data_IF_099031040118
#
_entry.id   IF_099031040118
#
_cell.length_a   1.000
_cell.length_b   1.000
_cell.length_c   1.000
_cell.angle_alpha   90.00
_cell.angle_beta   90.00
_cell.angle_gamma   90.00
#
_symmetry.space_group_name_H-M   'P 1'
#
loop_
_entity.id
_entity.type
_entity.pdbx_description
1 polymer ?
#
# COMPACT_ATOMS: atom_id res chain seq x y z
N UNK A 1 -22.52 -32.16 -25.88
CA UNK A 1 -21.22 -32.39 -25.08
C UNK A 1 -21.15 -32.30 -23.86
N UNK A 2 -21.33 -32.66 -22.64
CA UNK A 2 -21.24 -32.83 -21.85
C UNK A 2 -19.92 -33.50 -20.91
N UNK A 3 -18.94 -32.32 -20.54
CA UNK A 3 -18.04 -33.17 -20.68
C UNK A 3 -17.66 -32.90 -18.82
N UNK A 4 -17.37 -34.30 -18.31
CA UNK A 4 -17.48 -34.47 -17.16
C UNK A 4 -15.65 -35.16 -16.74
N UNK A 5 -15.62 -34.01 -15.53
CA UNK A 5 -14.10 -34.22 -14.83
C UNK A 5 -13.93 -34.10 -13.56
N UNK A 6 -14.18 -35.29 -12.85
CA UNK A 6 -13.78 -35.59 -11.73
C UNK A 6 -12.33 -35.55 -11.85
N UNK A 7 -11.86 -34.47 -10.44
CA UNK A 7 -10.60 -34.55 -9.89
C UNK A 7 -11.10 -33.85 -8.68
N UNK A 8 -10.98 -33.88 -7.66
CA UNK A 8 -10.77 -33.16 -6.45
C UNK A 8 -9.58 -32.37 -5.88
N UNK A 9 -9.50 -31.48 -6.25
CA UNK A 9 -8.06 -30.86 -5.61
C UNK A 9 -8.56 -28.47 -4.61
N UNK A 10 -9.09 -28.71 -3.49
CA UNK A 10 -8.72 -27.56 -3.04
C UNK A 10 -8.76 -26.49 -3.61
N UNK A 11 -8.88 -25.84 -4.42
CA UNK A 11 -8.45 -24.76 -5.23
C UNK A 11 -10.03 -23.61 -5.32
N UNK A 12 -11.38 -24.67 -5.53
CA UNK A 12 -12.19 -23.44 -5.96
C UNK A 12 -13.30 -22.93 -4.36
N UNK A 13 -12.31 -23.67 -3.17
CA UNK A 13 -13.08 -22.59 -1.84
C UNK A 13 -12.35 -21.82 -1.95
N UNK A 14 -11.37 -21.22 -1.90
CA UNK A 14 -10.09 -20.31 -1.39
C UNK A 14 -10.39 -19.49 -2.43
N UNK A 15 -10.70 -19.58 -3.61
CA UNK A 15 -10.50 -18.29 -4.51
C UNK A 15 -11.92 -17.20 -4.52
N UNK A 16 -12.91 -17.78 -3.91
CA UNK A 16 -14.29 -16.86 -4.11
C UNK A 16 -14.18 -16.04 -3.09
N UNK A 17 -13.26 -15.38 -1.96
CA UNK A 17 -12.74 -14.74 -1.03
C UNK A 17 -11.72 -13.73 -1.16
N UNK A 18 -10.56 -14.05 -1.72
CA UNK A 18 -9.26 -13.49 -2.01
C UNK A 18 -8.95 -12.21 -2.75
N UNK A 19 -10.01 -11.55 -2.96
CA UNK A 19 -9.19 -10.07 -3.81
C UNK A 19 -9.72 -9.60 -2.52
N UNK A 20 -8.17 -9.69 -1.44
CA UNK A 20 -8.11 -9.08 -0.74
C UNK A 20 -6.99 -8.08 -1.25
N UNK A 21 -7.71 -7.24 -0.98
CA UNK A 21 -6.94 -5.90 -1.07
C UNK A 21 -5.69 -5.99 -1.15
N UNK A 22 -4.71 -6.17 -2.09
CA UNK A 22 -3.13 -5.90 -1.98
C UNK A 22 -2.63 -4.64 -1.87
N UNK A 23 -2.64 -4.02 -0.82
CA UNK A 23 -1.87 -2.39 -1.17
C UNK A 23 -0.27 -2.56 -1.48
N UNK A 24 0.19 -1.49 -2.44
CA UNK A 24 1.45 -1.72 -2.84
C UNK A 24 2.49 -1.88 -1.65
N UNK A 25 3.92 -2.44 -1.60
CA UNK A 25 4.54 -2.61 -0.50
C UNK A 25 5.34 -1.27 0.21
N UNK A 26 5.34 -0.35 -0.98
CA UNK A 26 5.76 0.74 -0.37
C UNK A 26 4.72 1.58 0.99
N UNK A 27 3.45 1.31 0.82
CA UNK A 27 2.72 1.53 2.15
C UNK A 27 3.04 0.54 3.49
N UNK A 28 3.97 -0.05 3.12
CA UNK A 28 4.12 -0.68 4.80
C UNK A 28 5.61 0.01 5.21
N UNK A 29 6.33 0.32 4.23
CA UNK A 29 7.21 0.90 4.71
C UNK A 29 7.39 2.14 5.98
N UNK A 30 8.22 2.29 6.89
CA UNK A 30 8.24 3.33 7.34
C UNK A 30 8.37 4.41 6.81
N UNK A 31 7.27 6.06 7.80
CA UNK A 31 8.03 7.34 7.38
C UNK A 31 9.45 7.50 7.77
N UNK A 32 9.98 7.76 6.43
CA UNK A 32 11.50 8.46 6.30
C UNK A 32 11.54 9.81 6.06
N UNK A 33 12.20 10.75 7.12
CA UNK A 33 12.25 12.02 6.55
C UNK A 33 13.38 12.34 5.09
N UNK A 34 13.80 11.31 4.84
CA UNK A 34 15.60 11.33 3.89
C UNK A 34 16.84 12.46 4.83
N UNK A 35 17.79 12.80 3.89
CA UNK A 35 18.87 13.60 4.09
C UNK A 35 18.04 15.09 3.54
N UNK A 36 18.86 16.22 3.83
CA UNK A 36 19.29 17.46 3.88
C UNK A 36 18.33 18.10 5.16
N UNK A 37 18.18 19.43 4.84
CA UNK A 37 18.00 20.41 5.18
C UNK A 37 16.56 21.23 4.81
N UNK A 38 15.47 20.98 3.85
CA UNK A 38 14.50 20.99 3.05
C UNK A 38 13.44 20.93 4.09
N UNK A 39 12.24 21.93 3.99
CA UNK A 39 10.60 21.41 4.84
C UNK A 39 9.82 21.48 3.58
N UNK A 40 10.26 19.90 3.23
CA UNK A 40 9.05 19.55 2.14
C UNK A 40 7.49 19.03 3.02
N UNK A 41 6.32 19.58 3.00
CA UNK A 41 5.49 18.85 3.33
C UNK A 41 5.25 17.71 2.44
N UNK A 42 5.06 16.64 2.96
CA UNK A 42 5.04 15.04 2.20
C UNK A 42 3.69 14.29 3.05
N UNK A 43 3.33 13.51 2.73
CA UNK A 43 2.01 12.38 3.07
C UNK A 43 2.40 11.13 2.86
N UNK A 44 2.19 10.12 3.96
CA UNK A 44 2.97 8.82 3.98
C UNK A 44 1.58 8.06 4.91
N UNK A 45 1.52 6.47 4.44
CA UNK A 45 0.69 5.71 4.74
C UNK A 45 1.13 5.05 6.27
N UNK A 46 0.51 5.16 7.22
CA UNK A 46 0.74 4.31 8.57
C UNK A 46 0.05 3.09 8.48
N UNK A 47 0.15 1.94 8.79
CA UNK A 47 -0.78 1.11 8.68
C UNK A 47 -1.45 0.22 9.83
N UNK A 48 -1.21 0.67 10.81
CA UNK A 48 -1.47 0.37 12.33
C UNK A 48 -2.52 1.60 12.40
N UNK A 49 -2.44 2.79 11.97
CA UNK A 49 -3.47 3.48 12.30
C UNK A 49 -4.53 3.70 10.87
N UNK A 50 -4.31 2.98 9.89
CA UNK A 50 -5.08 2.84 8.54
C UNK A 50 -5.09 4.24 7.92
N UNK A 51 -4.01 4.97 8.21
CA UNK A 51 -4.45 6.72 7.85
C UNK A 51 -3.31 6.88 7.14
N UNK A 52 -3.41 8.35 6.34
CA UNK A 52 -2.26 8.77 5.71
C UNK A 52 -1.64 10.05 6.35
N UNK A 53 -0.49 9.73 7.12
CA UNK A 53 -0.28 11.09 8.17
C UNK A 53 0.89 12.63 7.42
N UNK A 54 0.91 13.78 7.17
CA UNK A 54 1.85 14.83 7.01
C UNK A 54 3.01 14.44 7.97
N UNK A 55 4.23 14.65 6.84
CA UNK A 55 5.28 14.61 7.67
C UNK A 55 6.45 15.29 6.86
N UNK A 56 7.29 15.90 7.27
CA UNK A 56 7.98 16.50 6.73
C UNK A 56 9.64 15.35 6.22
N UNK A 57 9.94 16.15 4.60
CA UNK A 57 11.05 14.90 3.81
C UNK A 57 11.77 16.01 3.66
N UNK A 58 13.19 15.99 3.55
CA UNK A 58 14.36 16.62 3.72
C UNK A 58 15.16 17.29 2.21
N UNK A 59 14.25 16.72 1.59
CA UNK A 59 14.98 16.70 0.19
C UNK A 59 15.51 15.56 -0.74
N UNK A 60 16.22 14.47 -0.29
CA UNK A 60 16.99 13.86 -0.63
C UNK A 60 17.12 12.17 -0.11
N UNK A 61 16.66 11.05 -0.40
CA UNK A 61 16.73 9.56 -0.01
C UNK A 61 15.37 8.96 0.39
N UNK A 62 15.14 8.86 1.45
CA UNK A 62 14.20 8.19 1.99
C UNK A 62 12.96 7.30 1.46
N UNK A 63 12.52 6.69 1.61
CA UNK A 63 11.99 5.46 0.41
C UNK A 63 10.64 6.04 0.15
N UNK A 64 9.66 5.19 -1.31
CA UNK A 64 8.46 5.71 -1.41
C UNK A 64 7.10 5.57 -0.32
N UNK A 65 7.30 5.37 0.44
CA UNK A 65 5.79 6.06 1.58
C UNK A 65 6.15 7.26 1.77
N UNK A 66 5.80 8.12 0.25
CA UNK A 66 6.22 9.61 0.23
C UNK A 66 4.93 10.32 -0.70
N UNK A 67 4.21 10.73 -1.27
CA UNK A 67 3.39 11.39 -1.61
C UNK A 67 3.21 12.79 -1.13
N UNK A 68 2.98 13.64 -2.39
CA UNK A 68 2.52 14.86 -2.43
C UNK A 68 1.10 15.85 -2.16
N UNK A 69 0.35 14.58 -1.68
CA UNK A 69 -0.66 15.15 -1.04
C UNK A 69 -1.11 14.09 -0.18
N UNK A 70 -2.35 14.15 0.50
CA UNK A 70 -3.22 13.39 1.38
C UNK A 70 -4.62 12.04 0.69
N UNK A 71 -4.97 13.33 -0.45
CA UNK A 71 -5.65 12.18 -1.65
C UNK A 71 -4.90 11.31 -2.48
N UNK A 72 -3.69 11.67 -2.44
CA UNK A 72 -2.92 10.58 -3.32
C UNK A 72 -2.03 9.55 -2.47
N UNK A 73 -2.02 9.99 -1.75
CA UNK A 73 -1.65 8.82 -0.42
C UNK A 73 -2.74 7.79 0.07
N UNK A 74 -4.38 8.29 0.33
CA UNK A 74 -4.77 7.47 0.30
C UNK A 74 -5.41 6.44 -0.65
N UNK A 75 -5.53 7.15 -1.89
CA UNK A 75 -5.74 6.23 -3.10
C UNK A 75 -4.86 5.20 -3.28
N UNK A 76 -3.39 5.77 -3.13
CA UNK A 76 -2.87 4.54 -3.28
C UNK A 76 -2.64 3.52 -2.11
N UNK A 77 -2.99 3.97 -0.97
CA UNK A 77 -3.07 2.92 0.43
C UNK A 77 -4.01 2.90 1.41
N UNK A 78 -5.10 3.37 1.02
CA UNK A 78 -6.90 3.03 1.80
C UNK A 78 -7.38 2.07 0.46
N UNK A 79 -7.34 1.30 -0.22
CA UNK A 79 -7.89 0.66 -0.94
C UNK A 79 -8.55 -0.35 -0.12
#
# INVERSE_FOLDING_TARGET
>A
PRNTRTTLSFWSFYFEGIHKVIRPQQCYAILDSGKGEQVITSYGFIPGDNLCKKFIYKGSGGNGNRFASVEECERVCLV
#
